data_IF_522133213398
#
_entry.id   IF_522133213398
#
_cell.length_a   1.000
_cell.length_b   1.000
_cell.length_c   1.000
_cell.angle_alpha   90.00
_cell.angle_beta   90.00
_cell.angle_gamma   90.00
#
_symmetry.space_group_name_H-M   'P 1'
#
loop_
_entity.id
_entity.type
_entity.pdbx_description
1 polymer ?
#
# COMPACT_ATOMS: atom_id res chain seq x y z
N UNK A 1 -1.83 -7.94 5.25
CA UNK A 1 -0.43 -8.60 5.36
C UNK A 1 1.05 -7.55 4.67
N UNK A 2 0.68 -7.48 3.54
CA UNK A 2 1.28 -6.12 2.77
C UNK A 2 2.64 -5.26 3.74
N UNK A 3 1.80 -4.61 4.19
CA UNK A 3 1.87 -3.09 4.60
C UNK A 3 2.63 -3.79 5.63
N UNK A 4 2.54 -4.67 6.92
CA UNK A 4 3.06 -4.92 8.38
C UNK A 4 3.66 -6.27 7.86
N UNK A 5 3.72 -7.17 6.88
CA UNK A 5 4.56 -8.63 7.02
C UNK A 5 5.18 -8.11 5.68
N UNK A 6 5.32 -7.23 4.47
CA UNK A 6 6.07 -7.35 3.14
C UNK A 6 5.79 -8.42 2.43
N UNK A 7 4.81 -9.10 2.81
CA UNK A 7 4.74 -10.43 2.09
C UNK A 7 2.61 -10.79 2.27
N UNK A 8 2.52 -11.72 1.45
CA UNK A 8 1.27 -12.29 1.26
C UNK A 8 1.16 -13.61 1.38
N UNK A 9 0.85 -14.42 2.68
CA UNK A 9 0.54 -16.02 2.68
C UNK A 9 -0.62 -16.62 1.64
N UNK A 10 0.03 -18.17 1.24
CA UNK A 10 -1.15 -18.49 0.26
C UNK A 10 -2.52 -18.55 0.49
N UNK A 11 -2.38 -18.46 1.58
CA UNK A 11 -4.07 -18.67 1.95
C UNK A 11 -4.77 -17.28 1.65
N UNK A 12 -4.05 -16.08 1.54
CA UNK A 12 -4.57 -15.05 1.29
C UNK A 12 -4.65 -14.58 -0.27
N UNK A 13 -3.44 -14.84 -0.77
CA UNK A 13 -3.13 -15.28 -2.50
C UNK A 13 -4.07 -16.13 -3.16
N UNK A 14 -4.38 -17.44 -2.31
CA UNK A 14 -5.29 -18.19 -3.13
C UNK A 14 -6.95 -17.29 -3.28
N UNK A 15 -7.34 -16.74 -1.74
CA UNK A 15 -8.75 -15.73 -1.94
C UNK A 15 -8.56 -14.56 -2.82
N UNK A 16 -7.13 -14.03 -2.82
CA UNK A 16 -7.77 -13.13 -3.99
C UNK A 16 -7.99 -13.50 -5.49
N UNK A 17 -6.97 -14.67 -5.97
CA UNK A 17 -7.18 -15.16 -6.94
C UNK A 17 -8.53 -15.85 -7.69
N UNK A 18 -9.08 -15.68 -6.50
CA UNK A 18 -10.66 -16.04 -7.14
C UNK A 18 -11.40 -14.92 -7.56
N UNK A 19 -10.65 -13.47 -7.09
CA UNK A 19 -11.72 -12.62 -7.83
C UNK A 19 -10.55 -11.62 -8.53
N UNK A 20 -9.33 -11.95 -8.80
CA UNK A 20 -8.60 -11.13 -9.77
C UNK A 20 -7.24 -11.98 -10.44
N UNK A 21 -7.49 -11.15 -11.51
CA UNK A 21 -6.55 -11.44 -12.36
C UNK A 21 -4.93 -11.41 -12.40
N UNK A 22 -3.94 -12.50 -12.60
CA UNK A 22 -2.86 -12.71 -12.51
C UNK A 22 -1.75 -10.77 -12.54
N UNK A 23 -2.45 -10.40 -13.89
CA UNK A 23 -1.78 -9.13 -14.23
C UNK A 23 -2.59 -7.73 -13.11
N UNK A 24 -3.77 -7.82 -12.11
CA UNK A 24 -4.41 -7.20 -11.42
C UNK A 24 -3.63 -7.28 -10.10
N UNK A 25 -2.94 -9.02 -9.31
CA UNK A 25 -2.72 -9.18 -8.59
C UNK A 25 -1.18 -8.59 -8.58
N UNK A 26 -0.33 -8.70 -9.75
CA UNK A 26 0.84 -7.95 -9.56
C UNK A 26 0.56 -6.39 -9.30
N UNK A 27 -0.46 -5.78 -10.15
CA UNK A 27 -0.69 -3.97 -9.63
C UNK A 27 -1.13 -3.74 -8.21
N UNK A 28 -1.73 -5.15 -7.75
CA UNK A 28 -2.05 -4.83 -6.41
C UNK A 28 -0.48 -4.19 -5.37
N UNK A 29 0.16 -6.05 -5.36
CA UNK A 29 1.42 -5.83 -4.81
C UNK A 29 2.30 -4.36 -5.05
N UNK A 30 2.42 -4.19 -6.51
CA UNK A 30 3.24 -3.23 -6.71
C UNK A 30 2.90 -1.72 -6.07
N UNK A 31 1.22 -0.99 -5.71
CA UNK A 31 0.58 -0.32 -5.60
C UNK A 31 0.84 -0.25 -4.20
N UNK A 32 0.65 -1.01 -3.23
CA UNK A 32 1.10 -0.66 -1.85
C UNK A 32 2.04 -1.13 -1.51
N UNK A 33 3.37 -1.11 -2.64
CA UNK A 33 4.70 -1.37 -1.77
C UNK A 33 5.01 0.25 -2.87
N UNK A 34 4.80 0.97 -3.33
CA UNK A 34 4.55 2.14 -4.15
C UNK A 34 4.27 2.81 -2.92
N UNK A 35 3.14 3.18 -2.12
CA UNK A 35 2.92 3.95 -1.29
C UNK A 35 3.60 3.62 -0.08
N UNK A 36 4.19 2.47 0.23
CA UNK A 36 4.39 2.35 1.44
C UNK A 36 5.95 3.15 1.18
N UNK A 37 6.80 2.81 -0.25
CA UNK A 37 7.80 3.54 -0.17
C UNK A 37 7.41 5.11 -0.10
N UNK A 38 6.71 5.59 -0.90
CA UNK A 38 6.30 7.23 -0.47
C UNK A 38 6.58 7.32 0.75
N UNK A 39 5.03 7.10 1.02
CA UNK A 39 4.80 7.51 2.68
C UNK A 39 6.43 7.59 3.62
N UNK A 40 7.12 6.42 3.13
CA UNK A 40 8.38 6.52 3.92
C UNK A 40 9.83 7.43 3.88
N UNK A 41 9.26 7.99 2.88
CA UNK A 41 10.09 9.04 1.73
C UNK A 41 9.61 10.18 2.54
N UNK A 42 8.34 10.54 2.54
CA UNK A 42 7.50 11.90 3.04
C UNK A 42 7.63 12.13 4.31
N UNK A 43 7.66 11.00 5.36
CA UNK A 43 7.71 10.69 6.85
C UNK A 43 9.07 11.33 7.06
N UNK A 44 10.36 10.74 6.19
CA UNK A 44 11.88 11.24 6.13
C UNK A 44 12.22 12.68 6.05
N UNK A 45 11.61 12.94 4.88
CA UNK A 45 12.11 14.21 4.42
C UNK A 45 10.74 15.52 5.48
N UNK A 46 9.78 14.82 6.28
CA UNK A 46 9.35 16.16 7.25
C UNK A 46 8.31 16.74 5.81
N UNK A 47 7.68 16.12 4.81
CA UNK A 47 6.67 16.67 4.57
C UNK A 47 5.48 17.05 5.00
N UNK A 48 5.13 18.39 4.87
CA UNK A 48 3.53 18.46 5.13
C UNK A 48 2.52 18.86 4.26
N UNK A 49 1.47 19.15 5.01
CA UNK A 49 0.09 18.89 4.08
C UNK A 49 0.50 20.39 3.45
N UNK A 50 0.25 20.50 2.19
CA UNK A 50 -0.64 21.77 1.99
C UNK A 50 -1.33 22.84 2.30
N UNK A 51 -1.35 23.68 2.07
CA UNK A 51 -1.90 24.71 3.30
C UNK A 51 -3.25 24.60 2.73
N UNK A 52 -4.38 24.94 3.68
CA UNK A 52 -5.73 24.23 3.28
C UNK A 52 -6.14 23.08 3.41
N UNK A 53 -4.96 22.01 3.25
CA UNK A 53 -5.37 20.76 3.62
C UNK A 53 -5.85 19.88 4.94
N UNK A 54 -6.58 19.71 5.54
CA UNK A 54 -6.97 19.13 7.12
C UNK A 54 -6.64 17.55 6.60
N UNK A 55 -5.88 17.46 7.74
CA UNK A 55 -4.77 16.00 7.73
C UNK A 55 -6.73 15.01 7.87
N UNK A 56 -6.16 13.70 8.10
CA UNK A 56 -7.25 12.35 8.44
C UNK A 56 -8.08 12.65 9.96
N UNK A 57 -9.45 12.67 9.40
CA UNK A 57 -9.91 12.83 11.25
C UNK A 57 -9.11 11.94 12.37
N UNK A 58 -8.79 12.32 13.61
CA UNK A 58 -8.77 11.02 14.35
C UNK A 58 -9.69 10.16 15.55
#
# INVERSE_FOLDING_TARGET
>A
ELYKDTFISDATWKSLTEHYDTNQLMDLVFTVGQYQSLAMALNTFGVQLEEGIEGFPK
#
